data_IF_220152567468
#
_entry.id   IF_220152567468
#
_cell.length_a   1.000
_cell.length_b   1.000
_cell.length_c   1.000
_cell.angle_alpha   90.00
_cell.angle_beta   90.00
_cell.angle_gamma   90.00
#
_symmetry.space_group_name_H-M   'P 1'
#
loop_
_entity.id
_entity.type
_entity.pdbx_description
1 polymer ?
#
# COMPACT_ATOMS: atom_id res chain seq x y z
N UNK A 1 -35.47 -44.45 25.41
CA UNK A 1 -35.49 -45.79 25.49
C UNK A 1 -34.68 -46.44 25.87
N UNK A 2 -34.23 -46.77 27.43
CA UNK A 2 -33.28 -47.39 27.78
C UNK A 2 -32.65 -48.72 27.45
N UNK A 3 -31.42 -49.17 27.77
CA UNK A 3 -31.08 -50.03 28.44
C UNK A 3 -29.60 -49.90 29.14
N UNK A 4 -29.19 -49.98 30.41
CA UNK A 4 -28.12 -50.27 31.25
C UNK A 4 -27.27 -51.23 31.57
N UNK A 5 -26.29 -51.44 31.77
CA UNK A 5 -25.52 -52.69 32.70
C UNK A 5 -25.32 -53.25 32.26
N UNK A 6 -24.08 -53.86 32.32
CA UNK A 6 -23.41 -55.54 32.60
C UNK A 6 -22.24 -55.30 33.20
N UNK A 7 -22.65 -55.40 34.48
CA UNK A 7 -21.54 -56.35 35.76
C UNK A 7 -21.42 -57.67 35.60
N UNK A 8 -20.63 -57.89 35.42
CA UNK A 8 -19.50 -59.13 36.07
C UNK A 8 -18.01 -59.23 36.13
N UNK A 9 -17.17 -59.09 37.21
CA UNK A 9 -16.53 -60.44 37.80
C UNK A 9 -15.94 -61.14 37.50
N UNK A 10 -14.76 -61.50 37.71
CA UNK A 10 -14.09 -63.04 38.73
C UNK A 10 -12.88 -62.44 37.52
N UNK A 11 -11.36 -62.42 38.86
CA UNK A 11 -11.29 -63.67 39.72
C UNK A 11 -9.94 -64.16 39.98
N UNK A 12 -9.05 -63.30 40.76
CA UNK A 12 -7.86 -64.27 41.29
C UNK A 12 -7.02 -64.78 40.26
N UNK A 13 -5.45 -65.26 40.27
CA UNK A 13 -4.34 -65.66 41.26
C UNK A 13 -3.49 -65.24 41.10
N UNK A 14 -2.66 -64.99 42.00
CA UNK A 14 -1.07 -65.05 42.21
C UNK A 14 -0.56 -66.31 42.21
N UNK A 15 0.78 -65.69 41.15
CA UNK A 15 1.82 -66.86 40.79
C UNK A 15 2.86 -66.80 40.72
N UNK A 16 4.08 -65.92 41.92
CA UNK A 16 5.65 -66.20 42.12
C UNK A 16 5.87 -67.19 41.58
N UNK A 17 7.34 -67.87 41.22
CA UNK A 17 8.61 -66.99 41.38
C UNK A 17 9.44 -66.85 40.05
N UNK A 18 11.03 -65.85 40.09
CA UNK A 18 11.98 -65.88 40.38
C UNK A 18 12.97 -67.08 39.17
N UNK A 19 14.18 -66.81 39.22
CA UNK A 19 15.02 -65.93 39.34
C UNK A 19 15.94 -65.96 37.69
N UNK A 20 16.77 -65.25 37.55
CA UNK A 20 17.91 -65.09 37.11
C UNK A 20 18.75 -63.81 36.15
N UNK A 21 19.71 -63.66 36.99
CA UNK A 21 20.95 -62.44 36.62
C UNK A 21 20.83 -62.34 35.08
N UNK A 22 21.43 -61.18 34.38
CA UNK A 22 22.25 -60.94 33.75
C UNK A 22 22.10 -59.94 32.41
N UNK A 23 22.67 -58.82 32.77
CA UNK A 23 22.89 -57.83 31.60
C UNK A 23 22.12 -56.56 31.53
N UNK A 24 23.55 -55.83 32.44
CA UNK A 24 23.36 -54.20 31.87
C UNK A 24 24.41 -54.04 31.30
N UNK A 25 24.60 -53.00 30.53
CA UNK A 25 23.83 -51.76 29.76
C UNK A 25 23.90 -51.27 28.64
N UNK A 26 22.61 -50.70 27.92
CA UNK A 26 22.36 -49.92 27.31
C UNK A 26 21.72 -48.28 27.22
N UNK A 27 23.12 -47.78 27.37
CA UNK A 27 22.16 -46.33 27.42
C UNK A 27 21.49 -46.23 26.39
N UNK A 28 20.32 -45.55 26.68
CA UNK A 28 19.52 -44.69 25.56
C UNK A 28 18.62 -43.63 26.74
N UNK A 29 19.13 -43.42 27.47
CA UNK A 29 18.11 -41.90 28.77
C UNK A 29 18.09 -40.91 26.85
N UNK A 30 16.87 -41.31 26.14
CA UNK A 30 16.70 -40.02 25.31
C UNK A 30 15.93 -38.93 26.38
N UNK A 31 16.61 -37.77 26.79
CA UNK A 31 16.26 -36.77 27.39
C UNK A 31 15.45 -35.61 26.39
N UNK A 32 14.40 -35.93 25.99
CA UNK A 32 13.23 -34.55 25.73
C UNK A 32 13.45 -34.28 27.04
N UNK A 33 14.25 -33.22 27.23
CA UNK A 33 13.73 -31.87 27.98
C UNK A 33 12.96 -31.18 27.00
N UNK A 34 12.01 -30.65 27.05
CA UNK A 34 11.20 -29.40 26.05
C UNK A 34 11.67 -27.73 26.89
N UNK A 35 11.43 -27.05 25.73
CA UNK A 35 11.44 -26.04 26.85
C UNK A 35 12.45 -25.22 27.29
N UNK A 36 13.41 -24.57 26.67
CA UNK A 36 14.11 -23.34 27.52
C UNK A 36 14.29 -22.10 26.30
N UNK A 37 13.18 -21.00 26.02
CA UNK A 37 13.08 -19.79 26.78
C UNK A 37 14.69 -18.58 26.89
N UNK A 38 15.61 -19.59 25.85
CA UNK A 38 16.64 -18.19 25.53
C UNK A 38 16.75 -18.25 23.83
N UNK A 39 16.23 -17.08 23.06
CA UNK A 39 16.03 -16.70 22.20
C UNK A 39 15.34 -15.46 21.43
N UNK A 40 14.72 -15.39 22.90
CA UNK A 40 13.54 -14.24 22.69
C UNK A 40 14.13 -12.43 22.55
N UNK A 41 15.59 -12.68 23.04
CA UNK A 41 15.63 -11.05 23.65
C UNK A 41 17.13 -10.94 23.04
N UNK A 42 17.29 -11.35 21.98
CA UNK A 42 18.48 -10.36 21.10
C UNK A 42 18.07 -9.56 19.95
N UNK A 43 18.64 -8.00 19.97
CA UNK A 43 18.27 -7.61 18.66
C UNK A 43 16.86 -7.16 18.84
N UNK A 44 16.02 -6.61 19.54
CA UNK A 44 15.77 -5.34 19.85
C UNK A 44 16.47 -4.26 19.26
N UNK A 45 16.51 -3.88 17.79
CA UNK A 45 17.39 -2.86 17.29
C UNK A 45 16.20 -2.94 15.77
N UNK A 46 15.30 -3.07 15.98
CA UNK A 46 14.03 -2.49 15.36
C UNK A 46 14.11 -1.06 14.51
N UNK A 47 15.05 -0.75 13.95
CA UNK A 47 15.43 0.09 13.13
C UNK A 47 14.16 0.98 12.40
N UNK A 48 12.99 1.16 12.93
CA UNK A 48 11.66 1.91 12.26
C UNK A 48 12.47 2.75 11.72
N UNK A 49 12.78 2.58 10.60
CA UNK A 49 13.24 3.57 9.66
C UNK A 49 11.55 4.35 9.07
N UNK A 50 11.09 4.82 9.25
CA UNK A 50 10.23 5.93 9.43
C UNK A 50 10.55 6.59 8.03
N UNK A 51 10.80 5.63 7.32
CA UNK A 51 10.52 6.54 5.59
C UNK A 51 8.92 7.24 5.40
N UNK A 52 9.03 8.49 5.90
CA UNK A 52 7.95 9.49 5.65
C UNK A 52 7.92 8.58 4.23
N UNK A 53 6.65 8.45 4.49
CA UNK A 53 5.66 8.28 2.74
C UNK A 53 5.37 9.72 2.59
N UNK A 54 5.42 10.59 1.88
CA UNK A 54 5.47 11.58 1.99
C UNK A 54 3.97 11.20 0.46
N UNK A 55 2.54 11.68 1.15
CA UNK A 55 1.61 11.67 0.28
C UNK A 55 1.93 12.27 -1.10
N UNK A 56 3.09 11.43 -2.08
CA UNK A 56 2.83 12.03 -3.21
C UNK A 56 1.61 12.26 -3.71
N UNK A 57 1.63 13.48 -3.87
CA UNK A 57 0.13 13.68 -4.63
C UNK A 57 -0.54 13.16 -5.90
N UNK A 58 -1.48 12.71 -6.61
CA UNK A 58 -1.83 12.22 -8.04
C UNK A 58 -1.04 13.44 -8.80
N UNK A 59 0.15 12.97 -9.46
CA UNK A 59 0.98 13.68 -10.39
C UNK A 59 -0.12 13.27 -11.83
N UNK A 60 -0.50 14.17 -12.79
CA UNK A 60 -1.61 13.71 -14.09
C UNK A 60 -0.22 14.35 -15.00
N UNK A 61 0.19 13.96 -16.09
CA UNK A 61 1.15 14.37 -17.02
C UNK A 61 0.19 14.98 -18.82
N UNK A 62 0.40 16.05 -18.83
CA UNK A 62 0.18 16.11 -20.10
C UNK A 62 0.82 17.06 -21.18
N UNK A 63 1.12 15.71 -22.31
CA UNK A 63 2.39 16.23 -23.54
C UNK A 63 2.15 17.19 -24.17
N UNK A 64 3.25 17.79 -24.43
CA UNK A 64 2.71 18.89 -25.41
C UNK A 64 2.59 18.51 -27.14
N UNK A 65 2.90 17.68 -27.74
CA UNK A 65 2.18 17.13 -28.36
C UNK A 65 0.61 16.60 -28.50
N UNK A 66 0.17 15.91 -27.18
CA UNK A 66 -1.01 16.29 -27.03
C UNK A 66 -2.07 17.28 -27.33
N UNK A 67 -1.19 18.83 -26.46
CA UNK A 67 -2.18 19.48 -26.34
C UNK A 67 -2.12 19.84 -27.46
N UNK A 68 -0.58 20.27 -28.92
CA UNK A 68 -0.87 21.27 -29.62
C UNK A 68 -2.07 20.32 -30.53
N UNK A 69 -2.64 19.59 -30.55
CA UNK A 69 -4.00 18.87 -31.43
C UNK A 69 -5.06 20.10 -31.34
N UNK A 70 -5.81 20.17 -32.60
CA UNK A 70 -6.94 20.96 -32.90
C UNK A 70 -7.99 20.93 -31.52
N UNK A 71 -8.32 21.96 -30.65
CA UNK A 71 -9.24 21.93 -29.48
C UNK A 71 -10.29 22.25 -29.73
N UNK A 72 -11.51 21.77 -29.46
CA UNK A 72 -12.76 22.82 -29.25
C UNK A 72 -13.43 22.13 -27.89
N UNK A 73 -14.03 22.56 -27.28
CA UNK A 73 -15.11 22.09 -26.25
C UNK A 73 -15.37 20.54 -25.42
N UNK A 74 -15.62 20.68 -26.47
CA UNK A 74 -15.95 18.66 -26.73
C UNK A 74 -15.23 17.68 -26.66
N UNK A 75 -13.68 18.50 -27.47
CA UNK A 75 -12.40 17.23 -27.88
C UNK A 75 -11.95 17.31 -25.88
N UNK A 76 -11.94 18.46 -25.18
CA UNK A 76 -11.13 19.24 -23.84
C UNK A 76 -11.89 18.21 -22.77
N UNK A 77 -13.30 18.19 -22.62
CA UNK A 77 -13.83 17.39 -21.98
C UNK A 77 -13.31 15.67 -22.08
N UNK A 78 -13.25 15.18 -22.97
CA UNK A 78 -12.03 14.01 -23.07
C UNK A 78 -11.22 13.80 -23.15
N UNK A 79 -10.04 14.87 -23.26
CA UNK A 79 -8.89 14.28 -23.54
C UNK A 79 -8.06 14.41 -22.16
N UNK A 80 -7.52 13.19 -22.35
CA UNK A 80 -6.58 12.84 -20.66
C UNK A 80 -5.21 13.64 -20.49
N UNK A 81 -5.17 14.23 -19.29
CA UNK A 81 -5.43 13.75 -18.23
C UNK A 81 -6.97 14.89 -17.63
N UNK A 82 -7.03 16.10 -17.79
CA UNK A 82 -7.86 16.45 -17.89
C UNK A 82 -9.50 15.91 -16.83
N UNK A 83 -10.13 14.89 -17.49
CA UNK A 83 -11.67 14.33 -16.80
C UNK A 83 -11.23 13.65 -15.21
N UNK A 84 -10.13 13.11 -15.63
CA UNK A 84 -9.32 12.65 -14.68
C UNK A 84 -9.49 14.08 -12.92
N UNK A 85 -8.30 14.86 -13.61
CA UNK A 85 -7.87 15.84 -12.75
C UNK A 85 -9.28 16.59 -11.82
N UNK A 86 -9.88 16.97 -12.99
CA UNK A 86 -11.69 17.38 -12.84
C UNK A 86 -12.19 16.56 -11.64
N UNK A 87 -12.78 15.44 -12.01
CA UNK A 87 -13.20 14.20 -10.95
C UNK A 87 -12.18 14.19 -9.67
N UNK A 88 -10.80 14.28 -9.32
CA UNK A 88 -10.04 13.87 -8.46
C UNK A 88 -10.73 15.58 -7.63
N UNK A 89 -10.99 16.66 -8.30
CA UNK A 89 -10.54 18.06 -7.35
C UNK A 89 -12.01 18.27 -6.95
N UNK A 90 -13.42 17.78 -8.18
CA UNK A 90 -14.63 17.53 -7.68
C UNK A 90 -15.16 16.87 -6.28
N UNK A 91 -13.84 15.52 -5.62
CA UNK A 91 -14.08 14.73 -4.54
C UNK A 91 -13.62 15.82 -3.70
N UNK A 92 -12.52 16.49 -3.72
CA UNK A 92 -11.68 17.50 -2.58
C UNK A 92 -11.20 19.13 -3.25
N UNK A 93 -12.62 20.06 -3.09
CA UNK A 93 -12.36 21.23 -3.56
C UNK A 93 -12.28 22.36 -2.66
N UNK A 94 -11.37 21.80 -1.64
CA UNK A 94 -10.46 22.63 -0.78
C UNK A 94 -8.97 22.22 -1.06
N UNK A 95 -8.41 21.49 -2.32
CA UNK A 95 -6.87 21.24 -2.46
C UNK A 95 -7.21 22.35 -3.65
N UNK A 96 -5.36 22.72 -3.71
CA UNK A 96 -4.74 23.69 -4.85
C UNK A 96 -4.38 22.70 -6.15
N UNK A 97 -4.83 22.83 -6.92
CA UNK A 97 -4.28 22.48 -8.22
C UNK A 97 -3.26 23.21 -8.81
N UNK A 98 -1.80 22.52 -8.92
CA UNK A 98 -0.83 23.09 -9.01
C UNK A 98 -0.94 22.38 -10.79
N UNK A 99 -0.14 23.76 -11.51
CA UNK A 99 -0.04 23.17 -13.06
C UNK A 99 1.52 23.70 -12.87
N UNK A 100 2.50 22.38 -13.18
CA UNK A 100 3.59 22.88 -13.47
C UNK A 100 4.25 22.70 -14.75
N UNK A 101 4.77 23.76 -15.46
CA UNK A 101 5.03 23.86 -16.48
C UNK A 101 6.42 24.18 -17.79
N UNK A 102 6.54 24.01 -18.36
CA UNK A 102 7.87 23.68 -18.92
C UNK A 102 8.25 25.39 -18.67
N UNK A 103 9.74 25.69 -18.72
CA UNK A 103 10.02 27.36 -18.42
C UNK A 103 9.35 28.23 -20.08
N UNK A 104 10.04 29.14 -20.46
CA UNK A 104 9.74 30.10 -21.54
C UNK A 104 8.63 30.50 -21.83
N UNK A 105 8.29 31.54 -23.14
CA UNK A 105 7.05 32.30 -22.95
C UNK A 105 6.33 31.23 -23.68
N UNK A 106 6.81 30.12 -24.59
CA UNK A 106 5.41 28.88 -24.97
C UNK A 106 5.29 28.81 -23.83
N UNK A 107 5.98 27.65 -22.98
CA UNK A 107 5.03 27.47 -21.60
C UNK A 107 4.40 27.77 -21.20
N UNK A 108 4.59 29.19 -20.63
CA UNK A 108 4.36 30.10 -19.76
C UNK A 108 2.48 29.96 -20.64
N UNK A 109 2.91 30.08 -22.34
CA UNK A 109 1.36 30.62 -22.74
C UNK A 109 0.36 29.24 -22.61
N UNK A 110 1.35 28.02 -22.62
CA UNK A 110 0.08 27.08 -22.53
C UNK A 110 -0.36 26.39 -20.94
N UNK A 111 0.23 26.97 -20.03
CA UNK A 111 -0.57 26.57 -18.93
C UNK A 111 -1.46 27.74 -18.45
N UNK A 112 -1.35 28.83 -19.20
CA UNK A 112 -2.56 29.76 -19.33
C UNK A 112 -3.55 29.63 -20.25
N UNK A 113 -3.45 28.72 -20.62
CA UNK A 113 -4.30 28.43 -21.66
C UNK A 113 -5.48 27.30 -21.02
N UNK A 114 -3.81 26.19 -20.36
CA UNK A 114 -4.85 25.15 -20.01
C UNK A 114 -5.55 25.72 -18.61
N UNK A 115 -4.80 26.63 -17.64
CA UNK A 115 -5.92 27.41 -16.55
C UNK A 115 -7.02 27.85 -17.44
N UNK A 116 -7.20 28.42 -17.98
CA UNK A 116 -8.28 28.79 -19.06
C UNK A 116 -9.70 27.97 -19.15
N UNK A 117 -9.15 26.46 -19.86
CA UNK A 117 -9.84 25.71 -20.18
C UNK A 117 -9.86 24.92 -18.73
N UNK A 118 -9.51 24.66 -17.34
CA UNK A 118 -9.65 24.31 -16.11
C UNK A 118 -10.98 24.56 -15.39
N UNK A 119 -11.13 26.30 -15.44
CA UNK A 119 -12.31 27.06 -15.56
C UNK A 119 -13.50 26.78 -16.33
N UNK A 120 -13.71 26.64 -17.40
CA UNK A 120 -14.30 26.10 -18.08
C UNK A 120 -15.15 24.90 -17.82
N UNK A 121 -14.18 23.65 -16.91
CA UNK A 121 -14.47 22.49 -16.99
C UNK A 121 -14.93 22.33 -15.57
N UNK A 122 -14.94 23.46 -14.58
CA UNK A 122 -15.44 24.06 -13.34
C UNK A 122 -14.26 24.13 -12.38
N UNK A 123 -13.01 24.03 -12.17
CA UNK A 123 -11.99 24.18 -11.60
C UNK A 123 -12.02 26.36 -11.33
N UNK A 124 -11.95 26.52 -10.21
CA UNK A 124 -12.30 27.79 -10.10
C UNK A 124 -10.29 28.42 -10.05
N UNK A 125 -10.18 29.73 -10.95
CA UNK A 125 -8.74 30.37 -11.03
C UNK A 125 -8.13 30.49 -9.88
N UNK A 126 -8.99 30.88 -8.73
CA UNK A 126 -8.08 31.33 -7.35
C UNK A 126 -7.80 29.69 -6.31
N UNK A 127 -8.30 28.67 -7.39
CA UNK A 127 -7.53 27.78 -6.74
C UNK A 127 -7.01 26.68 -7.45
N UNK A 128 -5.99 27.43 -8.53
CA UNK A 128 -4.75 27.03 -9.23
C UNK A 128 -3.74 27.68 -9.15
N UNK A 129 -2.38 27.07 -9.15
CA UNK A 129 -1.30 27.61 -8.91
C UNK A 129 -0.40 27.38 -10.34
N UNK A 130 0.19 28.36 -11.44
CA UNK A 130 1.04 28.21 -12.54
C UNK A 130 2.31 28.23 -11.41
N UNK A 131 3.15 27.37 -11.64
CA UNK A 131 4.83 27.27 -11.75
C UNK A 131 5.50 26.86 -13.07
N UNK A 132 6.62 27.77 -12.90
CA UNK A 132 7.71 27.19 -13.92
C UNK A 132 8.68 26.02 -14.00
N UNK A 133 8.94 25.12 -14.48
CA UNK A 133 9.78 23.82 -14.43
C UNK A 133 9.38 22.61 -14.06
N UNK A 134 8.38 22.42 -14.86
CA UNK A 134 8.20 21.01 -14.98
C UNK A 134 9.81 19.97 -14.56
N UNK A 135 9.16 18.69 -14.66
CA UNK A 135 10.25 18.01 -14.76
C UNK A 135 10.70 17.36 -16.42
N UNK A 136 9.80 17.64 -17.04
CA UNK A 136 9.87 17.41 -18.63
C UNK A 136 9.98 18.14 -19.16
N UNK A 137 10.66 18.47 -20.58
CA UNK A 137 10.41 20.10 -20.88
C UNK A 137 9.40 20.03 -21.85
N UNK A 138 8.64 18.85 -22.36
CA UNK A 138 7.77 18.84 -22.67
C UNK A 138 6.25 18.39 -22.23
N UNK A 139 6.22 18.86 -21.33
CA UNK A 139 4.75 18.21 -20.39
C UNK A 139 5.06 18.76 -19.13
N UNK A 140 3.09 18.98 -19.45
CA UNK A 140 2.73 19.82 -17.95
C UNK A 140 2.65 18.75 -17.17
N UNK A 141 2.86 19.14 -15.83
CA UNK A 141 2.32 18.27 -14.61
C UNK A 141 1.05 18.84 -13.94
N UNK A 142 0.18 18.34 -13.51
CA UNK A 142 -0.65 18.98 -12.92
C UNK A 142 -0.80 17.58 -11.49
N UNK A 143 -1.01 18.29 -10.07
CA UNK A 143 -0.73 17.92 -8.90
C UNK A 143 -2.05 18.69 -7.91
N UNK A 144 -2.85 17.71 -6.81
CA UNK A 144 -3.61 18.53 -5.97
C UNK A 144 -2.97 18.53 -4.89
N UNK A 145 -2.80 20.01 -4.47
CA UNK A 145 -2.14 19.86 -2.95
C UNK A 145 -2.94 20.76 -1.82
N UNK A 146 -2.75 20.37 -0.55
CA UNK A 146 -3.51 20.82 0.65
C UNK A 146 -2.92 22.70 0.94
#
# INVERSE_FOLDING_TARGET
MLNPNLKRIRRWRKRTPDPSWGGRPARALCYALPMYFLRIIIVAATGIVACGVSAAGQVWLLGADEWARPRDGAVMVQMPPLPDVVEAWKGKPDLHLVIRYPGGEEGLLWANELRSWLVALGIPSGQQELVAGSSQPDQIELELTR
#
